data_IF_925975047812
#
_entry.id   IF_925975047812
#
_cell.length_a   1.000
_cell.length_b   1.000
_cell.length_c   1.000
_cell.angle_alpha   90.00
_cell.angle_beta   90.00
_cell.angle_gamma   90.00
#
_symmetry.space_group_name_H-M   'P 1'
#
loop_
_entity.id
_entity.type
_entity.pdbx_description
1 polymer ?
#
# COMPACT_ATOMS: atom_id res chain seq x y z
N UNK A 1 -2.26 12.75 10.72
CA UNK A 1 -0.98 12.44 11.44
C UNK A 1 -0.08 11.46 11.41
N UNK A 2 1.32 12.10 11.13
CA UNK A 2 2.63 11.35 11.14
C UNK A 2 3.80 10.28 11.37
N UNK A 3 2.84 10.46 13.16
CA UNK A 3 3.81 9.45 13.68
C UNK A 3 3.10 8.47 13.87
N UNK A 4 4.33 7.39 13.49
CA UNK A 4 3.79 5.97 13.02
C UNK A 4 5.21 4.94 14.36
N UNK A 5 4.90 3.43 13.87
CA UNK A 5 5.90 2.64 14.43
C UNK A 5 6.20 2.01 13.36
N UNK A 6 7.04 0.82 13.07
CA UNK A 6 7.64 0.01 12.03
C UNK A 6 6.34 -1.31 11.94
N UNK A 7 6.10 -1.48 10.49
CA UNK A 7 4.94 -2.35 10.80
C UNK A 7 5.92 -3.15 10.20
N UNK A 8 6.06 -4.22 10.23
CA UNK A 8 6.09 -5.65 10.19
C UNK A 8 5.27 -6.56 8.95
N UNK A 9 5.57 -7.57 8.18
CA UNK A 9 4.36 -8.38 8.06
C UNK A 9 2.99 -8.50 8.41
N UNK A 10 2.37 -8.17 7.60
CA UNK A 10 2.14 -8.31 6.57
C UNK A 10 1.99 -7.18 5.81
N UNK A 11 2.73 -6.28 5.95
CA UNK A 11 3.07 -4.91 5.04
C UNK A 11 4.34 -4.76 4.07
N UNK A 12 4.23 -4.11 3.53
CA UNK A 12 5.78 -4.06 2.17
C UNK A 12 6.89 -3.81 3.04
N UNK A 13 7.87 -3.93 2.98
CA UNK A 13 9.32 -3.39 3.33
C UNK A 13 8.89 -2.49 3.79
N UNK A 14 9.67 -1.98 4.49
CA UNK A 14 9.78 -0.47 5.17
C UNK A 14 8.32 0.47 5.58
N UNK A 15 7.19 -0.04 5.57
CA UNK A 15 6.25 0.29 5.73
C UNK A 15 5.98 0.81 7.57
N UNK A 16 5.05 1.72 7.75
CA UNK A 16 4.48 1.88 9.30
C UNK A 16 3.82 2.26 9.05
N UNK A 17 2.93 1.81 10.58
CA UNK A 17 1.79 2.17 10.53
C UNK A 17 1.53 3.31 11.63
N UNK A 18 0.37 4.15 11.30
CA UNK A 18 -0.40 5.44 12.39
C UNK A 18 -1.79 5.06 12.66
N UNK A 19 -2.58 6.32 13.11
CA UNK A 19 -3.70 5.82 13.24
C UNK A 19 -4.89 5.39 11.45
N UNK A 20 -4.95 4.51 11.54
CA UNK A 20 -5.90 3.67 10.39
C UNK A 20 -4.94 4.07 9.05
N UNK A 21 -3.98 4.20 9.05
CA UNK A 21 -3.00 4.69 7.86
C UNK A 21 -1.85 3.65 7.96
N UNK A 22 -1.13 3.03 6.50
CA UNK A 22 -0.10 3.04 6.56
C UNK A 22 0.68 3.88 5.57
N UNK A 23 2.27 4.10 5.97
CA UNK A 23 3.18 4.90 5.17
C UNK A 23 4.00 3.85 4.37
N UNK A 24 3.78 3.66 3.25
CA UNK A 24 4.67 2.82 2.56
C UNK A 24 5.61 3.36 1.21
N UNK A 25 6.81 3.35 1.88
CA UNK A 25 8.02 3.63 0.69
C UNK A 25 7.98 4.03 -0.55
N UNK A 26 8.35 4.61 -1.61
CA UNK A 26 7.81 4.54 -2.96
C UNK A 26 9.74 4.10 -3.28
N UNK A 27 9.93 3.46 -4.62
CA UNK A 27 10.60 3.26 -5.12
C UNK A 27 11.71 4.01 -6.18
N UNK A 28 10.66 5.55 -6.31
CA UNK A 28 11.16 6.54 -6.88
C UNK A 28 11.31 7.78 -5.62
N UNK A 29 11.42 7.69 -4.49
CA UNK A 29 11.34 8.53 -3.19
C UNK A 29 9.96 9.06 -2.47
N UNK A 30 10.30 9.10 -1.63
CA UNK A 30 8.84 9.70 -0.58
C UNK A 30 8.54 8.20 -0.04
N UNK A 31 6.94 8.71 0.09
CA UNK A 31 5.97 7.86 0.24
C UNK A 31 4.89 7.96 0.36
N UNK A 32 3.74 6.88 0.25
CA UNK A 32 2.38 7.40 0.10
C UNK A 32 1.67 6.70 1.12
N UNK A 33 0.51 7.15 1.62
CA UNK A 33 -0.22 7.47 2.39
C UNK A 33 -1.38 6.33 1.82
N UNK A 34 -1.97 5.04 3.25
CA UNK A 34 -2.92 4.56 2.22
C UNK A 34 -3.39 3.22 3.00
N UNK A 35 -4.79 2.68 2.87
CA UNK A 35 -5.21 1.69 4.08
C UNK A 35 -5.66 0.53 2.68
N UNK A 36 -4.55 -1.68 2.57
CA UNK A 36 -6.04 -2.11 1.83
C UNK A 36 -6.49 -2.63 2.31
N UNK A 37 -7.79 -3.50 2.05
CA UNK A 37 -8.63 -4.49 2.97
C UNK A 37 -8.26 -5.62 2.51
N UNK A 38 -8.78 -6.63 2.66
CA UNK A 38 -8.81 -8.15 2.59
C UNK A 38 -10.12 -8.47 3.60
N UNK A 39 -10.76 -9.31 2.37
CA UNK A 39 -12.12 -10.50 2.37
C UNK A 39 -12.25 -11.56 1.55
N UNK A 40 -12.69 -12.50 1.87
CA UNK A 40 -12.73 -13.86 1.28
C UNK A 40 -14.04 -13.15 -0.07
N UNK A 41 -12.24 -13.14 -1.02
CA UNK A 41 -13.05 -13.17 -2.24
C UNK A 41 -12.51 -11.76 -3.08
N UNK A 42 -11.92 -10.70 -1.94
CA UNK A 42 -11.66 -9.61 -2.52
C UNK A 42 -10.39 -9.07 -1.40
N UNK A 43 -9.40 -8.37 -2.46
CA UNK A 43 -8.31 -7.70 -1.49
C UNK A 43 -8.49 -6.37 -2.34
N UNK A 44 -8.21 -5.08 -1.70
CA UNK A 44 -8.12 -3.83 -1.94
C UNK A 44 -6.63 -3.15 -1.58
N UNK A 45 -6.27 -2.47 -2.18
CA UNK A 45 -4.71 -1.60 -2.31
C UNK A 45 -5.03 -0.30 -2.75
N UNK A 46 -4.65 0.66 -1.71
CA UNK A 46 -4.98 2.35 -2.31
C UNK A 46 -4.30 3.09 -1.52
N UNK A 47 -4.32 4.22 -2.11
CA UNK A 47 -2.95 5.36 -1.78
C UNK A 47 -3.16 6.93 -2.08
N UNK A 48 -2.47 7.79 -1.38
CA UNK A 48 -2.52 8.84 -2.19
C UNK A 48 -0.71 9.24 -1.68
N UNK A 49 0.23 9.98 -2.28
CA UNK A 49 1.46 11.05 -1.74
C UNK A 49 0.93 12.39 -1.68
N UNK A 50 1.95 12.61 -0.74
CA UNK A 50 1.40 14.00 -0.65
C UNK A 50 1.46 15.38 -1.57
N UNK A 51 1.86 15.14 -2.48
CA UNK A 51 2.03 15.62 -3.87
C UNK A 51 0.41 15.45 -4.78
N UNK A 52 -0.59 14.74 -4.33
CA UNK A 52 -1.76 14.17 -4.49
C UNK A 52 -2.13 13.61 -5.11
N UNK A 53 -1.11 12.31 -5.71
CA UNK A 53 -1.00 11.20 -6.54
C UNK A 53 -2.05 10.36 -5.90
N UNK A 54 -2.82 9.68 -6.49
CA UNK A 54 -3.45 8.67 -5.85
C UNK A 54 -3.19 7.16 -6.66
N UNK A 55 -3.68 6.07 -6.15
CA UNK A 55 -3.87 5.02 -6.71
C UNK A 55 -4.91 4.24 -6.06
N UNK A 56 -5.55 3.72 -6.76
CA UNK A 56 -6.83 2.15 -6.15
C UNK A 56 -6.42 0.98 -6.57
N UNK A 57 -6.65 0.30 -6.59
CA UNK A 57 -6.23 -1.17 -6.72
C UNK A 57 -7.15 -2.33 -6.12
N UNK A 58 -8.36 -2.97 -6.93
CA UNK A 58 -8.82 -4.01 -6.18
C UNK A 58 -8.55 -5.25 -7.38
N UNK A 59 -9.10 -6.32 -6.46
CA UNK A 59 -8.91 -7.91 -7.17
C UNK A 59 -10.52 -8.70 -6.67
N UNK A 60 -10.93 -9.37 -7.55
CA UNK A 60 -11.89 -10.06 -7.09
C UNK A 60 -11.25 -11.82 -6.78
N UNK A 61 -10.17 -11.92 -6.07
CA UNK A 61 -9.98 -12.59 -5.35
C UNK A 61 -9.29 -12.75 -4.02
N UNK A 62 -8.76 -14.17 -3.43
CA UNK A 62 -8.27 -13.92 -2.06
C UNK A 62 -6.67 -14.26 -2.88
N UNK A 63 -5.91 -13.34 -2.51
CA UNK A 63 -4.45 -13.44 -3.11
C UNK A 63 -3.41 -13.67 -2.67
N UNK A 64 -2.40 -14.69 -3.20
CA UNK A 64 -1.23 -15.67 -2.85
C UNK A 64 -0.14 -14.36 -2.29
N UNK A 65 0.45 -14.80 -1.15
CA UNK A 65 1.61 -13.53 -1.35
C UNK A 65 2.19 -12.71 -2.67
N UNK A 66 2.48 -14.07 -3.32
CA UNK A 66 3.40 -13.41 -5.09
C UNK A 66 2.45 -12.44 -4.91
N UNK A 67 1.25 -12.70 -5.55
CA UNK A 67 0.10 -11.99 -6.26
C UNK A 67 -0.26 -10.57 -5.49
N UNK A 68 0.07 -10.58 -3.76
CA UNK A 68 0.05 -9.27 -3.33
C UNK A 68 1.17 -8.39 -3.68
N UNK A 69 2.31 -8.92 -3.57
CA UNK A 69 3.68 -8.24 -3.85
C UNK A 69 4.14 -7.65 -5.34
N UNK A 70 3.01 -7.82 -6.20
CA UNK A 70 2.47 -7.87 -7.71
C UNK A 70 1.66 -6.24 -7.66
N UNK A 71 0.65 -6.48 -6.63
CA UNK A 71 -0.31 -5.16 -6.13
C UNK A 71 0.26 -4.48 -5.79
N UNK A 72 1.31 -4.46 -5.14
CA UNK A 72 1.91 -3.55 -4.28
C UNK A 72 3.35 -2.78 -5.61
N UNK A 73 3.84 -3.79 -6.06
CA UNK A 73 4.44 -3.44 -7.43
C UNK A 73 3.44 -2.21 -8.53
N UNK A 74 2.27 -2.76 -8.62
CA UNK A 74 1.32 -1.82 -9.09
C UNK A 74 0.98 -0.51 -8.41
N UNK A 75 0.82 -0.40 -7.22
CA UNK A 75 0.97 0.70 -6.35
C UNK A 75 2.16 1.81 -6.70
N UNK A 76 3.51 1.21 -6.83
CA UNK A 76 4.58 2.16 -6.88
C UNK A 76 4.43 2.19 -8.04
N UNK A 77 4.65 1.55 -9.05
CA UNK A 77 4.53 2.05 -10.59
C UNK A 77 3.35 2.91 -10.83
N UNK A 78 2.29 2.88 -10.14
CA UNK A 78 1.17 4.00 -10.57
C UNK A 78 1.34 5.38 -9.87
N UNK A 79 2.27 5.46 -8.38
CA UNK A 79 2.00 6.77 -8.00
C UNK A 79 4.17 7.04 -8.43
N UNK A 80 4.70 6.55 -8.89
CA UNK A 80 5.47 6.64 -9.30
C UNK A 80 6.06 7.23 -11.00
N UNK A 81 5.16 7.70 -11.53
CA UNK A 81 5.24 8.02 -12.82
C UNK A 81 5.41 9.64 -12.92
#
# INVERSE_FOLDING_TARGET
MRTTVPAGYPFPAGARYGPGLVSTPLSCGGVYWGHGGSMTGYETRGGATEDGRATNVAVTTQPSQTTKERMDGVEDTALCR
#
